data_IF_297687766683
#
_entry.id   IF_297687766683
#
_cell.length_a   1.000
_cell.length_b   1.000
_cell.length_c   1.000
_cell.angle_alpha   90.00
_cell.angle_beta   90.00
_cell.angle_gamma   90.00
#
_symmetry.space_group_name_H-M   'P 1'
#
loop_
_entity.id
_entity.type
_entity.pdbx_description
1 polymer ?
#
# COMPACT_ATOMS: atom_id res chain seq x y z
N UNK A 1 -38.27 12.69 9.12
CA UNK A 1 -36.86 12.52 8.13
C UNK A 1 -35.70 12.34 8.65
N UNK A 2 -36.04 10.21 8.89
CA UNK A 2 -35.57 9.48 9.42
C UNK A 2 -33.98 9.81 8.50
N UNK A 3 -33.06 8.98 9.55
CA UNK A 3 -31.65 9.63 8.94
C UNK A 3 -31.46 8.57 7.83
N UNK A 4 -31.02 8.72 6.89
CA UNK A 4 -30.42 7.84 5.66
C UNK A 4 -29.65 6.71 5.77
N UNK A 5 -29.20 6.69 7.19
CA UNK A 5 -27.63 5.73 7.41
C UNK A 5 -28.06 5.01 8.60
N UNK A 6 -29.32 4.73 8.97
CA UNK A 6 -29.57 3.88 9.69
C UNK A 6 -29.36 2.19 9.60
N UNK A 7 -29.71 1.77 7.88
CA UNK A 7 -30.06 0.62 7.00
C UNK A 7 -29.07 0.12 6.57
N UNK A 8 -27.58 1.04 6.13
CA UNK A 8 -26.30 0.71 5.39
C UNK A 8 -25.80 -0.95 5.69
N UNK A 9 -25.80 -1.97 4.87
CA UNK A 9 -25.56 -2.67 5.61
C UNK A 9 -23.45 -2.95 4.88
N UNK A 10 -23.02 -3.23 5.64
CA UNK A 10 -21.15 -2.98 6.22
C UNK A 10 -20.85 -4.20 5.48
N UNK A 11 -19.92 -4.47 4.26
CA UNK A 11 -19.31 -5.56 4.35
C UNK A 11 -17.45 -5.45 4.95
N UNK A 12 -16.90 -5.91 5.41
CA UNK A 12 -15.71 -5.35 5.79
C UNK A 12 -14.77 -6.66 5.14
N UNK A 13 -13.77 -6.20 4.05
CA UNK A 13 -13.01 -7.35 3.51
C UNK A 13 -11.81 -6.89 3.73
N UNK A 14 -11.24 -8.34 4.50
CA UNK A 14 -9.93 -8.65 4.40
C UNK A 14 -8.45 -8.38 3.62
N UNK A 15 -8.12 -7.37 3.52
CA UNK A 15 -6.87 -6.99 2.52
C UNK A 15 -5.74 -8.24 2.91
N UNK A 16 -5.20 -8.55 3.82
CA UNK A 16 -4.40 -9.11 4.63
C UNK A 16 -3.48 -10.26 3.95
N UNK A 17 -4.86 -11.07 3.08
CA UNK A 17 -3.64 -11.93 2.45
C UNK A 17 -3.51 -11.65 1.21
N UNK A 18 -3.70 -10.44 0.67
CA UNK A 18 -2.79 -9.29 -0.56
C UNK A 18 -1.63 -9.40 -0.78
N UNK A 19 -1.13 -9.96 -1.13
CA UNK A 19 0.70 -9.26 -0.58
C UNK A 19 1.35 -8.54 -2.09
N UNK A 20 0.89 -8.53 -2.96
CA UNK A 20 1.22 -7.52 -4.29
C UNK A 20 -0.49 -7.48 -4.87
N UNK A 21 -0.94 -6.08 -3.83
CA UNK A 21 -1.89 -5.65 -4.60
C UNK A 21 -1.05 -4.91 -6.29
N UNK A 22 -2.18 -4.83 -7.08
CA UNK A 22 -2.06 -4.11 -8.20
C UNK A 22 -2.81 -3.86 -8.84
N UNK A 23 -3.09 -2.46 -10.11
CA UNK A 23 -4.53 -2.28 -11.07
C UNK A 23 -5.75 -3.22 -11.03
N UNK A 24 -5.17 -4.28 -11.43
CA UNK A 24 -5.95 -5.32 -11.41
C UNK A 24 -7.06 -5.92 -10.28
N UNK A 25 -6.23 -6.02 -8.91
CA UNK A 25 -6.90 -5.85 -7.75
C UNK A 25 -7.93 -3.97 -7.23
N UNK A 26 -6.96 -3.38 -7.40
CA UNK A 26 -8.23 -1.94 -7.12
C UNK A 26 -8.92 -2.16 -8.30
N UNK A 27 -8.97 -2.21 -9.54
CA UNK A 27 -10.73 -2.40 -10.40
C UNK A 27 -11.43 -3.60 -10.24
N UNK A 28 -10.82 -4.56 -9.29
CA UNK A 28 -11.77 -5.36 -8.89
C UNK A 28 -12.85 -5.25 -7.45
N UNK A 29 -11.57 -4.17 -6.61
CA UNK A 29 -12.44 -3.59 -5.37
C UNK A 29 -13.14 -2.67 -5.83
N UNK A 30 -13.08 -1.70 -7.03
CA UNK A 30 -14.22 -0.32 -7.01
C UNK A 30 -15.01 -1.09 -7.89
N UNK A 31 -15.29 -2.32 -8.41
CA UNK A 31 -16.24 -2.84 -9.17
C UNK A 31 -17.22 -3.70 -8.21
N UNK A 32 -16.23 -3.97 -7.11
CA UNK A 32 -17.40 -4.54 -5.96
C UNK A 32 -17.85 -3.76 -5.22
N UNK A 33 -17.46 -2.42 -4.89
CA UNK A 33 -18.19 -1.22 -3.92
C UNK A 33 -18.85 -0.65 -5.34
N UNK A 34 -19.09 -0.85 -6.16
CA UNK A 34 -19.91 0.14 -7.48
C UNK A 34 -20.74 -1.13 -7.37
N UNK A 35 -21.13 -2.15 -7.09
CA UNK A 35 -22.03 -3.39 -7.01
C UNK A 35 -22.97 -3.40 -5.88
N UNK A 36 -22.33 -3.07 -4.29
CA UNK A 36 -22.52 -3.04 -3.68
C UNK A 36 -23.07 -1.59 -3.24
N UNK A 37 -22.62 -0.40 -3.37
CA UNK A 37 -23.35 1.01 -3.66
C UNK A 37 -24.77 0.82 -4.04
N UNK A 38 -25.01 -0.23 -5.45
CA UNK A 38 -26.32 -0.42 -5.34
C UNK A 38 -27.21 -1.46 -5.02
N UNK A 39 -26.97 -2.06 -4.32
CA UNK A 39 -27.74 -2.58 -3.18
C UNK A 39 -27.72 -1.94 -1.57
N UNK A 40 -27.58 -0.36 -1.46
CA UNK A 40 -27.16 0.07 -0.33
C UNK A 40 -26.00 -0.40 0.72
N UNK A 41 -25.03 -1.22 0.50
CA UNK A 41 -24.09 -1.90 0.81
C UNK A 41 -22.69 -0.94 0.86
N UNK A 42 -22.01 -0.80 1.89
CA UNK A 42 -20.85 -0.16 2.08
C UNK A 42 -19.78 -1.28 2.34
N UNK A 43 -18.70 -1.02 1.89
CA UNK A 43 -17.59 -1.87 1.50
C UNK A 43 -16.39 -1.20 2.37
N UNK A 44 -15.65 -1.80 3.45
CA UNK A 44 -14.34 -1.59 4.13
C UNK A 44 -13.07 -2.29 3.94
N UNK A 45 -12.31 -1.61 3.75
CA UNK A 45 -10.95 -2.42 3.62
C UNK A 45 -10.04 -2.47 5.04
N UNK A 46 -9.90 -3.88 5.85
CA UNK A 46 -9.31 -4.07 6.85
C UNK A 46 -7.81 -4.86 6.16
N UNK A 47 -7.22 -4.29 6.86
CA UNK A 47 -5.52 -4.73 7.07
C UNK A 47 -5.13 -4.23 5.71
N UNK A 48 -5.26 -3.52 5.25
CA UNK A 48 -4.53 -2.71 3.73
C UNK A 48 -2.99 -2.51 3.96
N UNK A 49 -2.13 -3.24 2.86
CA UNK A 49 -0.61 -3.08 3.00
C UNK A 49 -0.60 -1.52 3.05
N UNK A 50 0.97 -0.85 2.47
CA UNK A 50 1.54 0.45 2.52
C UNK A 50 0.92 0.43 0.78
N UNK A 51 1.27 -0.25 0.11
CA UNK A 51 1.44 -0.35 -1.38
C UNK A 51 0.14 -0.18 -1.84
N UNK A 52 -1.03 -0.80 -1.21
CA UNK A 52 -2.15 -0.93 -1.46
C UNK A 52 -2.91 0.30 -1.27
N UNK A 53 -2.23 1.32 0.09
CA UNK A 53 -2.92 2.37 0.25
C UNK A 53 -2.61 3.53 -1.21
N UNK A 54 -0.98 3.52 -1.26
CA UNK A 54 -0.01 4.56 -2.01
C UNK A 54 -1.17 4.42 -3.54
N UNK A 55 -1.33 2.97 -3.71
CA UNK A 55 -2.03 2.97 -4.96
C UNK A 55 -3.64 3.28 -5.08
N UNK A 56 -4.52 3.45 -4.18
CA UNK A 56 -5.86 3.86 -3.93
C UNK A 56 -5.29 5.14 -3.85
N UNK A 57 -4.28 6.01 -3.59
CA UNK A 57 -4.27 7.46 -3.18
C UNK A 57 -3.63 7.62 -4.50
N UNK A 58 -2.97 7.10 -5.26
CA UNK A 58 -2.57 7.59 -6.77
C UNK A 58 -3.73 7.30 -7.90
N UNK A 59 -4.75 6.56 -7.79
CA UNK A 59 -5.96 6.48 -8.20
C UNK A 59 -6.92 7.75 -8.01
N UNK A 60 -6.69 7.88 -6.74
CA UNK A 60 -7.71 8.65 -6.14
C UNK A 60 -9.43 7.79 -5.58
N UNK A 61 -9.19 6.81 -5.31
CA UNK A 61 -9.88 5.68 -5.29
C UNK A 61 -10.03 5.98 -3.35
N UNK A 62 -9.52 6.53 -2.62
CA UNK A 62 -9.44 6.50 -0.89
C UNK A 62 -10.78 6.40 -0.64
N UNK A 63 -11.39 7.56 -1.63
CA UNK A 63 -12.94 8.20 -0.87
C UNK A 63 -14.41 6.96 -1.65
N UNK A 64 -13.81 6.59 -2.51
CA UNK A 64 -14.45 5.25 -3.05
C UNK A 64 -14.47 4.53 -1.83
N UNK A 65 -13.59 3.80 -1.84
CA UNK A 65 -12.91 2.28 -0.82
C UNK A 65 -12.39 2.49 0.52
N UNK A 66 -13.78 2.99 1.32
CA UNK A 66 -12.99 3.21 2.71
C UNK A 66 -12.61 2.66 3.26
N UNK A 67 -11.35 3.16 3.75
CA UNK A 67 -10.13 2.31 4.69
C UNK A 67 -11.16 1.86 5.88
N UNK A 68 -10.96 1.05 6.88
CA UNK A 68 -11.31 0.98 8.24
C UNK A 68 -10.35 1.26 9.24
N UNK A 69 -10.87 2.19 9.82
CA UNK A 69 -10.06 3.19 11.15
C UNK A 69 -10.03 2.67 11.73
N UNK A 70 -8.69 1.82 11.80
CA UNK A 70 -8.26 0.69 12.96
C UNK A 70 -7.02 -0.14 12.58
N UNK A 71 -6.21 0.32 13.39
CA UNK A 71 -4.49 0.16 13.52
C UNK A 71 -4.07 0.48 12.63
N UNK A 72 -2.57 1.20 12.87
CA UNK A 72 -1.44 1.49 12.27
C UNK A 72 -1.22 0.13 11.73
N UNK A 73 -1.18 -0.40 10.59
CA UNK A 73 -0.50 -1.40 9.87
C UNK A 73 1.24 -1.11 10.33
N UNK A 74 1.49 -2.25 11.13
CA UNK A 74 2.98 -2.36 11.35
C UNK A 74 4.05 -1.95 10.65
N UNK A 75 4.22 -0.57 10.43
CA UNK A 75 5.58 -0.35 9.34
C UNK A 75 6.38 -1.18 10.07
N UNK A 76 6.98 -1.87 9.18
CA UNK A 76 7.69 -2.97 9.01
C UNK A 76 8.72 -2.37 8.71
N UNK A 77 9.58 -1.75 9.89
CA UNK A 77 11.03 -0.59 9.75
C UNK A 77 12.05 -1.94 9.34
N UNK A 78 12.28 -2.52 8.32
CA UNK A 78 13.47 -3.06 7.66
C UNK A 78 14.38 -1.98 6.92
N UNK A 79 14.97 -1.64 8.14
CA UNK A 79 16.64 -1.06 7.25
C UNK A 79 17.35 -1.91 6.75
N UNK A 80 17.53 -1.10 5.67
CA UNK A 80 18.72 -1.23 4.63
C UNK A 80 19.30 -0.77 5.23
N UNK A 81 20.20 -0.55 6.30
CA UNK A 81 21.38 -0.46 6.75
C UNK A 81 22.27 -1.37 6.36
N UNK A 82 23.35 -0.80 5.32
CA UNK A 82 24.90 -1.57 4.77
C UNK A 82 24.46 -0.98 3.19
N UNK A 83 25.58 -0.47 2.80
CA UNK A 83 26.77 -0.49 2.76
C UNK A 83 27.68 0.76 2.12
N UNK A 84 28.25 1.49 3.14
CA UNK A 84 29.56 2.23 3.08
C UNK A 84 29.69 2.99 1.82
N UNK A 85 30.16 4.38 1.90
CA UNK A 85 30.66 5.18 0.60
C UNK A 85 31.87 4.49 0.28
N UNK A 86 31.78 3.98 -1.39
CA UNK A 86 32.94 3.52 -1.76
C UNK A 86 34.10 4.61 -1.84
N UNK A 87 35.12 4.30 -0.79
CA UNK A 87 36.74 4.59 -0.59
C UNK A 87 37.90 4.43 -2.44
N UNK A 88 37.19 5.47 -3.28
CA UNK A 88 38.07 5.74 -3.96
C UNK A 88 39.98 5.76 -3.51
N UNK A 89 40.07 4.27 -3.71
CA UNK A 89 42.21 4.01 -4.20
C UNK A 89 42.80 4.07 -5.07
N UNK A 90 42.38 4.93 -5.90
CA UNK A 90 43.51 5.47 -7.19
C UNK A 90 45.06 5.32 -6.93
N UNK A 91 45.55 4.33 -7.64
CA UNK A 91 46.60 4.09 -7.09
C UNK A 91 48.21 4.84 -7.10
N UNK A 92 49.00 5.23 -6.07
CA UNK A 92 50.58 5.35 -6.42
C UNK A 92 51.04 4.57 -5.49
N UNK A 93 51.63 3.93 -7.01
CA UNK A 93 53.28 3.11 -6.47
C UNK A 93 54.10 3.54 -7.49
N UNK A 94 55.24 4.01 -7.16
CA UNK A 94 56.29 4.71 -7.72
C UNK A 94 57.19 3.09 -7.88
N UNK A 95 57.27 2.21 -8.78
CA UNK A 95 58.36 1.17 -8.47
C UNK A 95 59.58 1.53 -9.49
N UNK A 96 60.57 1.96 -9.47
CA UNK A 96 61.59 2.32 -10.21
C UNK A 96 62.25 0.78 -10.29
N UNK A 97 62.44 0.23 -11.71
CA UNK A 97 63.28 -0.64 -12.43
C UNK A 97 64.64 -0.29 -12.34
N UNK A 98 65.76 -0.67 -11.35
CA UNK A 98 67.00 -0.96 -11.76
C UNK A 98 66.87 -2.05 -13.05
N UNK A 99 68.24 -1.68 -13.79
CA UNK A 99 69.24 -2.42 -14.58
C UNK A 99 70.37 -1.13 -14.85
#
# INVERSE_FOLDING_TARGET
MGDPDEASTVVVCDMGPVTHPDAGTIDALARLQLIARRDGVRLHLLNTSQELRELLALTGLSDVLPLCPGLPGRVGRQAEEREQPFGVEEGDHPTDPIP
#
